data_IF_581857300918
#
_entry.id   IF_581857300918
#
_cell.length_a   1.000
_cell.length_b   1.000
_cell.length_c   1.000
_cell.angle_alpha   90.00
_cell.angle_beta   90.00
_cell.angle_gamma   90.00
#
_symmetry.space_group_name_H-M   'P 1'
#
loop_
_entity.id
_entity.type
_entity.pdbx_description
1 polymer ?
#
# COMPACT_ATOMS: atom_id res chain seq x y z
N UNK A 1 -6.82 49.39 -4.73
CA UNK A 1 -6.96 48.60 -5.81
C UNK A 1 -5.31 48.40 -6.02
N UNK A 2 -5.47 47.06 -5.58
CA UNK A 2 -4.09 46.44 -5.62
C UNK A 2 -3.52 45.56 -7.11
N UNK A 3 -2.46 45.49 -8.15
CA UNK A 3 -2.58 45.30 -9.19
C UNK A 3 -1.97 43.48 -8.90
N UNK A 4 -2.56 42.79 -10.10
CA UNK A 4 -2.28 41.06 -9.83
C UNK A 4 -1.05 41.24 -10.79
N UNK A 5 0.09 40.30 -10.15
CA UNK A 5 1.11 40.19 -10.84
C UNK A 5 1.32 38.61 -11.77
N UNK A 6 0.71 38.71 -12.85
CA UNK A 6 0.95 37.12 -13.36
C UNK A 6 2.29 36.66 -13.79
N UNK A 7 3.16 35.36 -12.83
CA UNK A 7 4.13 34.89 -13.15
C UNK A 7 4.13 34.07 -14.76
N UNK A 8 4.05 34.21 -15.62
CA UNK A 8 5.05 33.40 -16.67
C UNK A 8 6.14 32.66 -16.23
N UNK A 9 6.11 30.84 -16.88
CA UNK A 9 6.68 29.96 -16.71
C UNK A 9 8.35 30.17 -17.23
N UNK A 10 9.28 30.31 -16.51
CA UNK A 10 10.53 30.48 -17.55
C UNK A 10 11.55 29.87 -16.77
N UNK A 11 12.14 28.50 -17.28
CA UNK A 11 13.71 27.98 -17.16
C UNK A 11 14.56 28.26 -15.42
N UNK A 12 14.07 27.44 -15.12
CA UNK A 12 15.64 26.98 -14.16
C UNK A 12 15.70 25.12 -13.90
N UNK A 13 16.39 24.64 -14.87
CA UNK A 13 16.99 23.58 -15.22
C UNK A 13 18.43 23.68 -15.48
N UNK A 14 19.15 24.60 -14.02
CA UNK A 14 20.48 24.47 -13.48
C UNK A 14 21.17 24.19 -13.08
N UNK A 15 21.05 23.04 -12.30
CA UNK A 15 21.97 23.42 -10.81
C UNK A 15 22.02 21.58 -10.69
N UNK A 16 22.66 20.75 -11.42
CA UNK A 16 24.20 19.82 -11.22
C UNK A 16 25.43 19.33 -11.92
N UNK A 17 26.00 20.80 -12.48
CA UNK A 17 27.39 20.35 -12.92
C UNK A 17 28.26 21.50 -12.80
N UNK A 18 29.79 21.02 -11.70
CA UNK A 18 30.29 21.93 -11.73
C UNK A 18 31.35 20.90 -11.33
N UNK A 19 32.43 20.36 -12.12
CA UNK A 19 33.50 20.14 -12.53
C UNK A 19 34.31 20.47 -13.98
N UNK A 20 35.24 21.48 -13.31
CA UNK A 20 36.05 22.10 -14.41
C UNK A 20 36.94 21.14 -14.82
N UNK A 21 37.19 20.78 -16.20
CA UNK A 21 38.21 20.28 -16.26
C UNK A 21 40.03 20.67 -16.80
N UNK A 22 40.96 20.28 -15.85
CA UNK A 22 42.14 21.16 -15.62
C UNK A 22 43.17 20.22 -16.86
N UNK A 23 44.05 20.90 -17.66
CA UNK A 23 44.39 20.02 -18.51
C UNK A 23 45.91 19.53 -17.81
N UNK A 24 46.28 18.23 -18.06
CA UNK A 24 47.39 18.36 -17.34
C UNK A 24 48.53 17.15 -18.80
N UNK A 25 49.57 17.61 -19.29
CA UNK A 25 50.00 17.23 -20.62
C UNK A 25 50.91 16.25 -20.00
N UNK A 26 51.05 15.11 -21.05
CA UNK A 26 51.50 13.95 -21.03
C UNK A 26 52.94 13.92 -20.68
N UNK A 27 53.85 12.87 -20.19
CA UNK A 27 55.04 12.32 -21.10
C UNK A 27 54.92 11.09 -20.29
N UNK A 28 55.46 9.78 -21.24
CA UNK A 28 55.85 8.64 -21.41
C UNK A 28 56.46 7.67 -20.19
N UNK A 29 56.31 6.39 -20.13
CA UNK A 29 56.84 5.50 -19.98
C UNK A 29 56.59 4.27 -19.41
N UNK A 30 56.72 2.87 -19.79
CA UNK A 30 56.34 1.74 -19.40
C UNK A 30 55.09 0.99 -19.40
N UNK A 31 54.77 -0.13 -20.25
CA UNK A 31 54.68 -1.25 -20.17
C UNK A 31 53.71 -1.93 -18.87
N UNK A 32 52.81 -2.71 -19.30
CA UNK A 32 52.34 -3.83 -18.51
C UNK A 32 50.76 -3.99 -18.18
N UNK A 33 50.08 -4.67 -18.65
CA UNK A 33 48.90 -5.22 -18.43
C UNK A 33 48.28 -4.61 -17.07
N UNK A 34 47.33 -3.49 -17.19
CA UNK A 34 46.27 -3.69 -16.72
C UNK A 34 44.58 -3.89 -17.01
N UNK A 35 43.64 -4.51 -16.05
CA UNK A 35 42.49 -4.64 -16.79
C UNK A 35 41.92 -3.55 -16.30
N UNK A 36 41.49 -2.81 -17.61
CA UNK A 36 40.80 -2.28 -18.16
C UNK A 36 39.12 -1.96 -16.95
N UNK A 37 38.68 -1.77 -15.57
CA UNK A 37 37.82 -1.94 -15.10
C UNK A 37 36.27 -1.91 -16.03
N UNK A 38 35.96 -3.12 -16.05
CA UNK A 38 34.09 -3.42 -16.95
C UNK A 38 33.65 -2.34 -17.25
N UNK A 39 33.43 -1.50 -18.39
CA UNK A 39 32.29 -0.60 -18.11
C UNK A 39 31.28 -0.85 -18.10
N UNK A 40 30.65 0.27 -16.76
CA UNK A 40 29.15 0.29 -16.60
C UNK A 40 27.95 -0.81 -17.49
N UNK A 41 28.56 -0.71 -19.01
CA UNK A 41 27.31 -0.72 -20.08
C UNK A 41 27.81 -2.58 -19.90
N UNK A 42 28.85 -3.22 -20.03
CA UNK A 42 29.10 -4.49 -19.95
C UNK A 42 29.19 -5.57 -18.78
N UNK A 43 28.98 -4.58 -17.96
CA UNK A 43 28.12 -5.35 -16.04
C UNK A 43 26.58 -4.95 -16.43
N UNK A 44 25.93 -4.23 -16.84
CA UNK A 44 24.30 -3.96 -16.74
C UNK A 44 24.29 -3.98 -18.26
N UNK A 45 23.72 -4.74 -19.10
CA UNK A 45 23.42 -4.38 -19.92
C UNK A 45 20.94 -4.08 -19.90
N UNK A 46 21.29 -3.25 -21.43
CA UNK A 46 19.77 -2.24 -20.93
C UNK A 46 18.73 -3.46 -20.70
N UNK A 47 17.91 -4.02 -19.70
CA UNK A 47 16.27 -4.57 -19.52
C UNK A 47 16.14 -4.30 -21.01
N UNK A 48 15.43 -5.62 -21.75
CA UNK A 48 14.91 -4.79 -22.72
C UNK A 48 13.34 -4.18 -22.56
N UNK A 49 13.56 -3.21 -23.21
CA UNK A 49 12.14 -2.06 -23.10
C UNK A 49 10.77 -2.62 -23.62
N UNK A 50 9.78 -2.82 -22.79
CA UNK A 50 8.27 -3.30 -23.47
C UNK A 50 8.51 -2.63 -24.69
N UNK A 51 9.04 -2.91 -25.95
CA UNK A 51 8.65 -2.43 -27.37
C UNK A 51 7.04 -2.28 -27.00
N UNK A 52 6.47 -1.11 -27.50
CA UNK A 52 5.65 -0.94 -28.66
C UNK A 52 6.06 -1.07 -29.87
N UNK A 53 6.25 -1.53 -30.89
CA UNK A 53 5.49 -1.05 -32.44
C UNK A 53 6.37 -2.64 -33.66
N UNK A 54 5.06 -2.76 -33.92
CA UNK A 54 4.80 -3.39 -35.33
C UNK A 54 5.88 -4.47 -35.73
N UNK A 55 5.52 -5.51 -36.27
CA UNK A 55 5.53 -6.65 -37.52
C UNK A 55 6.68 -6.46 -37.98
N UNK A 56 6.71 -8.11 -38.02
CA UNK A 56 7.40 -9.38 -39.08
C UNK A 56 9.18 -9.44 -39.11
N UNK A 57 9.58 -10.43 -38.85
CA UNK A 57 10.50 -11.10 -39.10
C UNK A 57 10.69 -12.43 -38.18
N UNK A 58 10.82 -13.64 -38.92
CA UNK A 58 10.48 -15.08 -38.60
C UNK A 58 11.85 -15.55 -38.42
N UNK A 59 12.39 -16.33 -37.20
CA UNK A 59 13.68 -17.59 -37.27
C UNK A 59 13.45 -18.13 -36.30
N UNK A 60 14.19 -19.24 -36.81
CA UNK A 60 13.65 -20.71 -35.62
C UNK A 60 13.48 -21.14 -34.68
N UNK A 61 12.82 -21.84 -33.69
CA UNK A 61 12.07 -22.58 -32.53
C UNK A 61 13.31 -22.74 -32.14
N UNK A 62 13.80 -22.42 -31.22
CA UNK A 62 15.03 -22.93 -30.13
C UNK A 62 13.97 -23.61 -28.66
N UNK A 63 14.18 -24.78 -28.91
CA UNK A 63 13.14 -25.80 -27.73
C UNK A 63 13.21 -25.40 -26.46
N UNK A 64 13.43 -24.20 -25.87
CA UNK A 64 13.60 -24.27 -24.50
C UNK A 64 12.50 -23.23 -23.94
N UNK A 65 11.76 -22.98 -24.45
CA UNK A 65 10.34 -22.55 -24.50
C UNK A 65 9.08 -22.93 -22.68
N UNK A 66 10.36 -23.37 -21.66
CA UNK A 66 9.25 -23.25 -20.46
C UNK A 66 8.85 -21.71 -20.17
N UNK A 67 7.35 -21.88 -20.28
CA UNK A 67 6.79 -21.03 -19.98
C UNK A 67 6.84 -21.30 -18.29
N UNK A 68 7.85 -20.65 -17.78
CA UNK A 68 7.65 -21.05 -15.87
C UNK A 68 6.48 -19.33 -15.98
N UNK A 69 5.08 -19.85 -15.81
CA UNK A 69 4.11 -18.81 -14.90
C UNK A 69 4.75 -18.48 -13.47
N UNK A 70 5.05 -16.86 -13.73
CA UNK A 70 5.56 -16.64 -12.01
C UNK A 70 4.68 -16.89 -11.29
N UNK A 71 5.03 -17.91 -10.25
CA UNK A 71 4.77 -18.66 -9.22
C UNK A 71 4.19 -17.70 -8.11
N UNK A 72 3.07 -16.45 -7.55
CA UNK A 72 2.73 -16.06 -6.72
C UNK A 72 3.02 -16.88 -5.36
N UNK A 73 4.00 -16.01 -4.73
CA UNK A 73 4.12 -17.25 -3.26
C UNK A 73 2.83 -17.01 -2.80
N UNK A 74 3.03 -18.36 -2.02
CA UNK A 74 1.24 -18.99 -1.81
C UNK A 74 1.31 -18.00 0.17
N UNK A 75 2.67 -17.62 0.34
CA UNK A 75 2.59 -16.77 1.77
C UNK A 75 2.51 -15.06 1.56
N UNK A 76 2.37 -14.62 2.03
CA UNK A 76 2.22 -12.69 1.95
C UNK A 76 2.49 -12.46 3.32
N UNK A 77 3.75 -11.65 3.17
CA UNK A 77 3.92 -10.92 4.44
C UNK A 77 3.51 -9.40 4.48
N UNK A 78 2.81 -8.80 5.64
CA UNK A 78 2.80 -7.46 5.44
C UNK A 78 3.26 -6.87 6.58
N UNK A 79 3.64 -6.04 6.57
CA UNK A 79 4.14 -4.98 8.19
C UNK A 79 3.07 -3.53 8.04
N UNK A 80 3.08 -3.45 9.31
CA UNK A 80 1.55 -2.14 9.61
C UNK A 80 2.82 -1.52 10.87
N UNK A 81 3.02 -0.66 10.06
CA UNK A 81 3.18 0.83 11.44
C UNK A 81 2.21 1.92 11.74
N UNK A 82 1.90 1.39 13.24
CA UNK A 82 0.62 1.88 14.05
C UNK A 82 1.33 2.98 14.66
N UNK A 83 1.63 4.54 14.84
CA UNK A 83 2.54 5.18 15.56
C UNK A 83 1.83 5.39 16.66
N UNK A 84 2.10 6.13 18.04
CA UNK A 84 1.66 6.52 19.36
C UNK A 84 0.27 7.21 19.31
N UNK A 85 0.42 7.87 18.76
CA UNK A 85 -0.92 8.77 18.36
C UNK A 85 -2.13 7.94 18.28
N UNK A 86 -2.05 6.94 17.70
CA UNK A 86 -2.90 6.10 16.81
C UNK A 86 -3.20 4.81 17.81
N UNK A 87 -2.86 4.74 19.07
CA UNK A 87 -3.16 3.58 19.92
C UNK A 87 -3.94 3.46 21.02
N UNK A 88 -5.02 2.67 21.05
CA UNK A 88 -6.34 2.98 22.00
C UNK A 88 -5.59 2.70 23.62
N UNK A 89 -4.35 2.42 23.98
CA UNK A 89 -3.73 1.67 25.43
C UNK A 89 -2.89 2.39 25.26
N UNK A 90 -2.98 4.04 26.05
CA UNK A 90 -1.87 5.14 26.37
C UNK A 90 -1.19 4.45 28.10
N UNK A 91 -1.45 3.32 28.28
CA UNK A 91 -1.07 2.16 29.39
C UNK A 91 0.48 1.36 28.76
N UNK A 92 1.50 2.50 28.46
CA UNK A 92 2.44 1.64 28.04
C UNK A 92 3.59 1.11 29.27
N UNK A 93 3.29 1.10 30.24
CA UNK A 93 4.33 0.37 31.80
C UNK A 93 3.85 -0.60 32.34
N UNK A 94 3.22 -1.64 31.79
CA UNK A 94 3.27 -3.26 32.58
C UNK A 94 4.36 -4.00 32.18
N UNK A 95 5.63 -4.25 32.36
CA UNK A 95 6.52 -4.79 31.95
C UNK A 95 5.91 -6.32 31.96
N UNK A 96 5.76 -7.05 31.31
CA UNK A 96 5.78 -8.46 31.05
C UNK A 96 3.62 -8.95 30.59
N UNK A 97 3.42 -9.15 29.80
CA UNK A 97 2.51 -9.50 28.92
C UNK A 97 1.40 -8.65 28.65
N UNK A 98 2.05 -7.08 27.70
CA UNK A 98 0.99 -6.05 27.69
C UNK A 98 -0.23 -6.80 26.66
N UNK A 99 -1.58 -6.27 27.30
CA UNK A 99 -2.60 -6.36 26.69
C UNK A 99 -2.73 -7.03 24.68
N UNK A 100 -1.78 -6.46 23.75
CA UNK A 100 -1.31 -6.46 22.87
C UNK A 100 -1.33 -7.67 22.66
N UNK A 101 -0.13 -8.67 23.38
CA UNK A 101 0.16 -9.69 22.66
C UNK A 101 -0.87 -10.60 23.36
N UNK A 102 -1.79 -10.71 24.16
CA UNK A 102 -2.58 -10.87 24.28
C UNK A 102 -3.44 -10.96 22.95
N UNK A 103 -4.38 -9.84 22.54
CA UNK A 103 -5.11 -9.97 21.12
C UNK A 103 -4.13 -10.56 20.34
N UNK A 104 -2.92 -10.39 20.08
CA UNK A 104 -2.37 -10.62 18.82
C UNK A 104 -2.56 -13.06 18.65
N UNK A 105 -2.12 -12.98 19.96
CA UNK A 105 -2.43 -14.84 20.01
C UNK A 105 -4.00 -14.98 19.97
N UNK A 106 -5.11 -14.50 20.11
CA UNK A 106 -6.28 -14.50 19.84
C UNK A 106 -6.81 -14.09 18.30
N UNK A 107 -6.02 -13.76 17.75
CA UNK A 107 -5.87 -13.07 16.49
C UNK A 107 -5.54 -14.03 15.69
N UNK A 108 -3.88 -14.90 15.71
CA UNK A 108 -3.25 -15.66 15.53
C UNK A 108 -4.27 -17.19 15.40
N UNK A 109 -4.88 -17.54 16.24
CA UNK A 109 -5.41 -18.72 16.64
C UNK A 109 -7.05 -18.23 15.81
N UNK A 110 -7.37 -17.49 15.58
CA UNK A 110 -8.94 -17.27 15.15
C UNK A 110 -8.90 -16.81 13.41
N UNK A 111 -7.65 -16.39 12.87
CA UNK A 111 -7.16 -16.83 11.37
C UNK A 111 -6.26 -17.79 10.76
N UNK A 112 -5.20 -17.67 11.80
CA UNK A 112 -4.20 -19.32 11.50
C UNK A 112 -3.21 -18.43 10.84
N UNK A 113 -2.65 -16.50 10.93
CA UNK A 113 -1.70 -16.01 10.38
C UNK A 113 -0.64 -16.19 11.63
N UNK A 114 0.53 -15.66 11.35
CA UNK A 114 1.76 -15.44 11.87
C UNK A 114 2.13 -14.14 12.20
N UNK A 115 1.53 -13.69 13.46
CA UNK A 115 1.71 -12.43 13.76
C UNK A 115 2.87 -11.87 14.78
N UNK A 116 3.79 -11.26 14.18
CA UNK A 116 5.04 -10.47 15.20
C UNK A 116 4.68 -8.91 15.47
N UNK A 117 4.92 -8.60 16.89
CA UNK A 117 4.52 -7.51 17.45
C UNK A 117 6.28 -6.85 17.81
N UNK A 118 6.13 -6.11 17.36
CA UNK A 118 7.76 -4.89 17.83
C UNK A 118 7.56 -3.53 18.20
N UNK A 119 8.11 -2.77 19.17
CA UNK A 119 8.17 -1.82 19.45
C UNK A 119 9.48 -0.64 18.82
N UNK A 120 8.82 -0.20 17.81
CA UNK A 120 10.01 0.77 17.66
C UNK A 120 10.38 2.14 18.36
N UNK A 121 11.31 2.52 17.77
CA UNK A 121 12.20 3.28 18.66
C UNK A 121 11.68 4.56 19.15
N UNK A 122 10.50 5.10 18.49
CA UNK A 122 9.79 6.21 17.96
C UNK A 122 8.16 5.66 19.44
N UNK A 123 8.44 4.73 20.12
CA UNK A 123 7.26 4.30 20.67
C UNK A 123 5.98 4.06 19.38
N UNK A 124 6.43 3.52 18.20
CA UNK A 124 5.32 3.18 17.29
C UNK A 124 5.17 1.52 17.65
N UNK A 125 3.93 1.17 17.50
CA UNK A 125 3.69 -0.63 17.31
C UNK A 125 4.00 -1.08 15.59
N UNK A 126 4.90 -2.01 15.17
CA UNK A 126 5.25 -2.43 13.92
C UNK A 126 4.69 -3.69 14.26
N UNK A 127 3.75 -4.07 13.58
CA UNK A 127 3.17 -5.26 12.90
C UNK A 127 3.35 -6.06 12.21
N UNK A 128 4.38 -7.23 12.07
CA UNK A 128 4.03 -7.94 11.09
C UNK A 128 3.14 -9.16 10.86
N UNK A 129 2.64 -9.31 10.10
CA UNK A 129 1.60 -10.38 9.30
C UNK A 129 2.20 -11.32 8.28
N UNK A 130 2.28 -12.64 8.43
CA UNK A 130 2.35 -13.91 7.78
C UNK A 130 1.80 -14.61 7.63
N UNK A 131 1.20 -15.11 6.60
CA UNK A 131 0.46 -15.93 6.43
C UNK A 131 -0.12 -16.56 4.82
N UNK A 132 -1.55 -16.59 4.71
CA UNK A 132 -2.22 -17.00 3.28
C UNK A 132 -2.80 -15.65 3.31
N UNK A 133 -3.38 -15.60 1.88
CA UNK A 133 -3.77 -14.37 1.63
C UNK A 133 -4.93 -13.75 2.13
N UNK A 134 -5.79 -14.74 2.56
CA UNK A 134 -7.57 -14.92 3.28
C UNK A 134 -6.99 -14.65 4.69
N UNK A 135 -6.07 -15.71 5.15
CA UNK A 135 -5.76 -15.44 6.55
C UNK A 135 -5.23 -13.89 7.21
N UNK A 136 -4.47 -13.32 6.13
CA UNK A 136 -3.78 -12.00 6.64
C UNK A 136 -5.17 -10.93 6.49
N UNK A 137 -5.90 -10.76 5.32
CA UNK A 137 -7.00 -9.55 5.07
C UNK A 137 -7.18 -10.29 7.00
N UNK A 138 -7.97 -11.24 6.82
CA UNK A 138 -8.76 -10.98 8.32
C UNK A 138 -7.91 -10.73 9.50
N UNK A 139 -6.63 -11.65 9.52
CA UNK A 139 -6.06 -11.29 10.69
C UNK A 139 -6.12 -9.21 10.84
N UNK A 140 -5.44 -8.64 9.33
CA UNK A 140 -5.12 -7.18 9.34
C UNK A 140 -6.76 -6.60 9.68
N UNK A 141 -7.59 -6.81 9.43
CA UNK A 141 -9.11 -5.95 9.80
C UNK A 141 -9.14 -6.02 11.44
N UNK A 142 -8.78 -7.09 12.20
CA UNK A 142 -9.09 -7.89 13.48
C UNK A 142 -7.86 -6.77 13.94
N UNK A 143 -6.38 -6.62 13.57
CA UNK A 143 -5.56 -5.91 14.14
C UNK A 143 -5.63 -4.46 14.52
N UNK A 144 -6.34 -4.43 13.03
CA UNK A 144 -6.76 -2.63 12.89
C UNK A 144 -7.80 -2.41 13.46
N UNK A 145 -8.62 -3.25 14.14
CA UNK A 145 -10.03 -3.00 15.25
C UNK A 145 -9.61 -3.05 16.76
N UNK A 146 -9.00 -4.04 17.14
CA UNK A 146 -8.31 -4.02 18.43
C UNK A 146 -7.26 -2.99 18.75
N UNK A 147 -5.89 -3.04 18.25
CA UNK A 147 -4.62 -2.53 18.61
C UNK A 147 -4.66 -1.11 18.23
N UNK A 148 -5.61 -0.21 16.94
CA UNK A 148 -5.41 0.95 16.21
C UNK A 148 -6.79 1.83 17.06
N UNK A 149 -6.49 3.06 17.28
CA UNK A 149 -7.60 4.19 17.54
C UNK A 149 -8.65 3.92 16.35
N UNK A 150 -9.79 3.97 16.99
CA UNK A 150 -11.02 3.80 16.41
C UNK A 150 -11.74 5.02 16.03
N UNK A 151 -11.90 5.67 15.00
CA UNK A 151 -12.64 6.31 15.18
C UNK A 151 -14.28 6.40 14.51
N UNK A 152 -15.28 6.99 13.94
CA UNK A 152 -16.52 7.06 13.72
C UNK A 152 -16.66 8.37 12.78
N UNK A 153 -17.04 7.90 11.41
CA UNK A 153 -17.87 8.95 10.74
C UNK A 153 -19.07 8.12 9.74
N UNK A 154 -20.05 9.62 9.78
CA UNK A 154 -21.34 9.33 9.05
C UNK A 154 -21.26 9.73 7.37
N UNK A 155 -22.35 8.42 6.68
CA UNK A 155 -21.88 9.18 5.05
C UNK A 155 -23.72 8.93 5.02
N UNK A 156 -24.19 9.98 4.36
CA UNK A 156 -25.56 10.18 3.64
C UNK A 156 -25.45 9.95 2.23
N UNK A 157 -26.28 9.11 1.95
CA UNK A 157 -26.99 8.61 0.78
C UNK A 157 -28.09 8.12 0.55
N UNK A 158 -28.72 8.21 -0.37
CA UNK A 158 -29.84 7.83 -0.54
C UNK A 158 -30.06 6.13 -0.36
N UNK A 159 -31.42 6.11 0.29
CA UNK A 159 -32.04 4.97 0.57
C UNK A 159 -31.93 3.68 -0.70
N UNK A 160 -32.14 4.13 -1.72
CA UNK A 160 -32.32 3.62 -2.67
C UNK A 160 -30.74 3.04 -3.22
N UNK A 161 -29.66 3.42 -2.81
CA UNK A 161 -28.27 2.90 -3.28
C UNK A 161 -27.64 2.01 -2.23
N UNK A 162 -28.14 1.80 -0.86
CA UNK A 162 -27.51 1.42 -0.11
C UNK A 162 -28.06 -0.07 -0.46
N UNK A 163 -28.77 -0.65 -1.15
CA UNK A 163 -28.85 -1.87 -1.18
C UNK A 163 -27.52 -2.45 -2.39
N UNK A 164 -27.22 -1.16 -3.40
CA UNK A 164 -25.79 -1.42 -4.13
C UNK A 164 -24.34 -1.59 -3.26
N UNK A 165 -24.64 -1.00 -2.12
CA UNK A 165 -23.76 -1.11 -1.02
C UNK A 165 -23.27 -2.40 -0.72
N UNK A 166 -24.62 -3.03 -0.12
CA UNK A 166 -24.23 -4.14 0.58
C UNK A 166 -24.12 -5.58 -1.16
N UNK A 167 -24.40 -5.07 -1.80
CA UNK A 167 -24.46 -5.80 -3.21
C UNK A 167 -24.93 -7.46 -3.04
N UNK A 168 -24.66 -8.20 -3.75
CA UNK A 168 -25.39 -9.65 -4.09
C UNK A 168 -25.05 -10.11 -2.52
N UNK A 169 -25.88 -10.61 -2.32
CA UNK A 169 -26.06 -11.21 -0.47
C UNK A 169 -24.92 -11.24 0.46
N UNK A 170 -24.77 -9.47 0.33
CA UNK A 170 -23.91 -9.03 1.35
C UNK A 170 -22.46 -8.74 0.82
N UNK A 171 -22.02 -9.41 -0.15
CA UNK A 171 -20.86 -9.80 -0.63
C UNK A 171 -19.47 -8.31 -0.82
N UNK A 172 -20.29 -7.46 -1.86
CA UNK A 172 -19.75 -6.12 -1.56
C UNK A 172 -19.18 -5.31 -0.43
N UNK A 173 -20.38 -5.60 0.23
CA UNK A 173 -20.00 -4.94 1.96
C UNK A 173 -19.15 -5.38 2.44
N UNK A 174 -18.77 -6.69 2.59
CA UNK A 174 -18.03 -7.79 3.40
C UNK A 174 -16.57 -7.66 2.75
N UNK A 175 -16.54 -7.41 1.49
CA UNK A 175 -15.23 -7.33 0.77
C UNK A 175 -14.49 -5.68 0.92
N UNK A 176 -15.81 -4.93 1.05
CA UNK A 176 -15.16 -3.68 1.01
C UNK A 176 -14.87 -3.27 2.47
N UNK A 177 -15.44 -3.99 3.82
CA UNK A 177 -15.11 -3.79 4.88
C UNK A 177 -13.91 -4.50 5.15
N UNK A 178 -13.68 -5.96 4.42
CA UNK A 178 -11.69 -6.40 4.34
C UNK A 178 -11.12 -5.76 4.46
N UNK A 179 -11.40 -4.76 2.75
CA UNK A 179 -10.28 -4.42 2.42
C UNK A 179 -9.91 -2.88 2.74
N UNK A 180 -11.03 -2.17 3.98
CA UNK A 180 -10.81 -1.12 4.04
C UNK A 180 -10.34 -0.98 6.09
N UNK A 181 -10.32 -2.58 6.15
CA UNK A 181 -10.52 -2.89 7.69
C UNK A 181 -11.32 -1.75 8.82
N UNK A 182 -12.73 -1.84 7.98
CA UNK A 182 -13.55 -1.37 8.94
C UNK A 182 -14.95 -1.68 9.07
N UNK A 183 -15.72 -1.16 9.68
CA UNK A 183 -16.95 -1.60 10.24
C UNK A 183 -18.00 -0.58 9.94
N UNK A 184 -18.67 -1.28 8.68
CA UNK A 184 -19.82 -0.58 8.06
C UNK A 184 -21.47 -1.03 8.43
N UNK A 185 -22.31 0.06 9.52
CA UNK A 185 -23.75 0.06 9.62
C UNK A 185 -23.95 0.61 9.18
N UNK A 186 -25.26 -0.37 7.83
CA UNK A 186 -25.90 0.82 7.23
C UNK A 186 -27.65 0.25 7.92
N UNK A 187 -27.96 1.81 8.24
CA UNK A 187 -29.51 1.41 8.54
C UNK A 187 -30.41 0.74 7.81
N UNK A 188 -31.81 0.10 8.42
CA UNK A 188 -32.42 -0.57 8.15
C UNK A 188 -33.48 0.52 7.64
N UNK A 189 -34.04 -0.08 6.08
CA UNK A 189 -35.21 0.39 5.06
C UNK A 189 -36.10 1.46 5.67
N UNK A 190 -36.78 0.62 6.84
CA UNK A 190 -37.91 1.09 7.71
C UNK A 190 -37.59 2.48 8.68
N UNK A 191 -35.96 2.76 8.97
CA UNK A 191 -35.67 3.65 9.55
C UNK A 191 -35.70 5.33 8.46
N UNK A 192 -35.97 6.46 8.95
CA UNK A 192 -36.11 7.72 8.39
C UNK A 192 -34.94 8.25 7.75
N UNK A 193 -33.38 7.45 8.79
CA UNK A 193 -31.95 7.80 8.32
C UNK A 193 -31.68 7.05 7.01
N UNK A 194 -30.94 8.21 6.25
CA UNK A 194 -30.16 7.75 4.92
C UNK A 194 -28.89 7.95 5.72
N UNK A 195 -28.03 7.37 6.91
CA UNK A 195 -26.64 8.51 7.30
C UNK A 195 -26.08 6.57 7.53
N UNK A 196 -24.81 6.29 6.77
CA UNK A 196 -24.29 5.20 6.90
C UNK A 196 -23.26 4.96 8.13
N UNK A 197 -23.26 4.49 9.21
CA UNK A 197 -21.72 4.93 9.72
C UNK A 197 -21.09 3.29 10.06
N UNK A 198 -19.80 4.72 9.92
CA UNK A 198 -18.55 3.68 9.57
C UNK A 198 -17.36 3.96 10.24
N UNK A 199 -17.27 3.23 11.42
CA UNK A 199 -16.53 2.66 12.12
C UNK A 199 -15.20 2.21 11.83
N UNK A 200 -13.72 2.38 12.14
CA UNK A 200 -12.48 2.23 12.10
C UNK A 200 -11.44 3.15 11.97
N UNK A 201 -10.32 3.20 11.54
CA UNK A 201 -9.33 3.97 11.32
C UNK A 201 -9.51 5.14 10.47
N UNK A 202 -9.08 5.99 11.17
CA UNK A 202 -8.82 7.50 9.91
C UNK A 202 -9.10 7.26 8.49
N UNK A 203 -8.07 6.92 8.19
CA UNK A 203 -7.50 6.17 6.72
C UNK A 203 -8.27 4.90 6.69
N UNK A 204 -8.90 4.03 7.01
CA UNK A 204 -9.86 3.14 6.55
C UNK A 204 -11.30 3.58 6.23
N UNK A 205 -11.92 4.57 7.00
CA UNK A 205 -12.90 5.21 7.01
C UNK A 205 -13.04 6.12 5.83
N UNK A 206 -12.15 7.38 5.48
CA UNK A 206 -11.87 7.84 3.99
C UNK A 206 -11.72 6.98 3.08
N UNK A 207 -11.43 5.59 3.30
CA UNK A 207 -11.06 4.65 2.05
C UNK A 207 -12.73 4.25 1.45
N UNK A 208 -13.55 3.61 2.75
CA UNK A 208 -14.33 2.82 2.59
C UNK A 208 -15.87 4.27 2.27
N UNK A 209 -15.73 5.76 2.78
CA UNK A 209 -16.77 6.47 2.52
C UNK A 209 -16.40 6.75 0.97
N UNK A 210 -15.19 7.15 0.71
CA UNK A 210 -15.02 7.06 -1.37
C UNK A 210 -15.38 6.49 -2.04
N UNK A 211 -15.46 5.01 -1.54
CA UNK A 211 -15.70 3.58 -2.42
C UNK A 211 -17.31 3.59 -2.19
N UNK A 212 -17.62 3.86 -0.92
CA UNK A 212 -19.27 4.18 -0.71
C UNK A 212 -19.95 4.76 -1.82
N UNK A 213 -19.67 6.04 -2.01
CA UNK A 213 -19.58 7.40 -2.92
C UNK A 213 -19.76 7.05 -3.58
N UNK A 214 -18.34 6.31 -4.32
CA UNK A 214 -17.93 5.75 -5.65
C UNK A 214 -19.62 5.03 -6.39
N UNK A 215 -19.86 3.96 -5.37
CA UNK A 215 -20.93 3.14 -6.10
C UNK A 215 -22.19 3.78 -5.86
N UNK A 216 -22.45 4.82 -4.81
CA UNK A 216 -23.99 6.00 -5.19
C UNK A 216 -23.97 6.66 -6.35
N UNK A 217 -22.78 6.61 -6.49
CA UNK A 217 -22.90 8.26 -8.17
C UNK A 217 -23.10 7.35 -9.13
N UNK A 218 -22.29 5.80 -9.28
CA UNK A 218 -22.50 5.43 -9.96
C UNK A 218 -23.72 4.53 -10.68
N UNK A 219 -25.00 5.08 -9.55
CA UNK A 219 -26.21 4.43 -9.42
C UNK A 219 -26.95 5.10 -10.11
N UNK A 220 -26.50 6.69 -9.67
CA UNK A 220 -27.37 8.14 -10.14
C UNK A 220 -27.23 8.22 -11.42
N UNK A 221 -26.50 7.36 -12.76
CA UNK A 221 -26.12 7.66 -13.64
C UNK A 221 -26.95 6.83 -14.92
#
# INVERSE_FOLDING_TARGET
MSSVAVLTQESFAEHRSGLVPQQIKVATLNSEEESDPPTYKDAFPPLPEKAACLESAQEPAGAWGNKIRPIKASVITQVFHVPLEERKYKDMNQFGEGEQAKICLEIMQRTGAHLELSLAKDQGLSIMVSGKLDAVMKARKDIVARLQTQASATVAIPKEHHRFVIGKNGEKLQDLELKTATKIQIPRPDDPSNQIKITGTKEGIEKARHEVLLISAEQDK
#
